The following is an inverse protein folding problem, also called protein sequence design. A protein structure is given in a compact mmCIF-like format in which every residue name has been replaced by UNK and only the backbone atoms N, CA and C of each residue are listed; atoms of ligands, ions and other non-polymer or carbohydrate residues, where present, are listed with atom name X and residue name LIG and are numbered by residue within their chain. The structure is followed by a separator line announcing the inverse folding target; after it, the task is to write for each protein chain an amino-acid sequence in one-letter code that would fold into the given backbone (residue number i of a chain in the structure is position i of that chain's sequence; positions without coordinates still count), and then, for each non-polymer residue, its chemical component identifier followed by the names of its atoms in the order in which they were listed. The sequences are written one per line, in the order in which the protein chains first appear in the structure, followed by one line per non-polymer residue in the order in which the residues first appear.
data_IF_265596329013
#
_entry.id   IF_265596329013
#
_cell.length_a   1.000
_cell.length_b   1.000
_cell.length_c   1.000
_cell.angle_alpha   90.00
_cell.angle_beta   90.00
_cell.angle_gamma   90.00
#
_symmetry.space_group_name_H-M   'P 1'
#
loop_
_entity.id
_entity.type
_entity.pdbx_description
1 polymer ?
#
# COMPACT_ATOMS: atom_id res chain seq x y z
N UNK A 1 -9.31 -22.91 15.30
CA UNK A 1 -8.39 -22.15 15.38
C UNK A 1 -8.11 -21.69 16.66
N UNK A 2 -6.60 -21.70 17.42
CA UNK A 2 -6.72 -20.80 18.66
C UNK A 2 -5.76 -19.73 17.96
N UNK A 3 -5.18 -19.84 17.44
CA UNK A 3 -3.70 -18.87 16.89
C UNK A 3 -3.53 -18.89 15.24
N UNK A 4 -3.32 -17.73 14.76
CA UNK A 4 -3.03 -17.59 13.60
C UNK A 4 -2.22 -16.49 13.19
N UNK A 5 -0.81 -16.91 12.36
CA UNK A 5 -0.27 -15.62 12.07
C UNK A 5 0.08 -15.91 10.47
N UNK A 6 -0.11 -14.37 10.02
CA UNK A 6 -0.19 -13.86 8.57
C UNK A 6 0.84 -13.10 8.34
N UNK A 7 1.19 -13.12 7.20
CA UNK A 7 1.69 -11.88 6.46
C UNK A 7 1.30 -11.61 5.70
N UNK A 8 1.33 -9.38 5.32
CA UNK A 8 0.72 -9.00 4.87
C UNK A 8 1.77 -7.90 4.12
N UNK A 9 1.63 -8.18 3.13
CA UNK A 9 2.39 -7.12 2.09
C UNK A 9 2.34 -5.44 2.19
N UNK A 10 3.49 -5.26 1.80
CA UNK A 10 3.51 -3.49 1.51
C UNK A 10 2.87 -3.08 0.55
N UNK A 11 2.11 -2.27 0.11
CA UNK A 11 1.54 -1.85 -1.00
C UNK A 11 2.12 -0.37 -1.49
N UNK A 12 1.98 -0.13 -2.88
CA UNK A 12 2.41 0.53 -3.73
C UNK A 12 1.31 1.17 -4.28
N UNK A 13 0.79 2.69 -3.61
CA UNK A 13 -0.64 3.44 -3.71
C UNK A 13 -0.62 4.79 -4.92
N UNK A 14 -2.00 5.33 -5.10
CA UNK A 14 -1.97 6.19 -6.29
C UNK A 14 -1.22 5.50 -8.06
N UNK A 15 -0.33 4.81 -8.26
CA UNK A 15 -0.15 4.01 -9.10
C UNK A 15 0.22 5.18 -10.39
N UNK A 16 0.92 6.42 -10.22
CA UNK A 16 0.65 7.65 -10.81
C UNK A 16 -0.20 8.00 -10.89
N UNK A 17 -1.08 7.81 -12.12
CA UNK A 17 -2.14 8.38 -12.69
C UNK A 17 -3.57 8.48 -11.53
N UNK A 18 -3.52 7.60 -10.96
CA UNK A 18 -4.23 6.82 -10.17
C UNK A 18 -4.69 7.51 -8.77
N UNK A 19 -4.27 8.57 -8.29
CA UNK A 19 -4.25 9.24 -7.20
C UNK A 19 -5.62 8.78 -6.29
N UNK A 20 -5.24 8.26 -4.86
CA UNK A 20 -6.07 7.71 -4.30
C UNK A 20 -7.64 7.00 -4.70
N UNK A 21 -7.14 6.43 -5.67
CA UNK A 21 -7.93 5.40 -6.49
C UNK A 21 -7.23 3.73 -6.68
N UNK A 22 -5.86 3.70 -7.03
CA UNK A 22 -5.23 2.99 -7.51
C UNK A 22 -4.11 1.83 -6.58
N UNK A 23 -4.13 0.69 -5.99
CA UNK A 23 -2.80 0.33 -5.54
C UNK A 23 -2.72 -1.37 -5.96
N UNK A 24 -1.46 -1.61 -5.31
CA UNK A 24 -1.41 -3.41 -5.60
C UNK A 24 -0.18 -3.59 -4.81
N UNK A 25 0.21 -4.66 -3.77
CA UNK A 25 0.50 -5.18 -3.00
C UNK A 25 1.89 -5.66 -4.00
N UNK A 26 2.98 -5.73 -2.88
CA UNK A 26 4.30 -5.90 -2.58
C UNK A 26 4.68 -7.16 -2.24
N UNK A 27 4.78 -8.43 -2.97
CA UNK A 27 4.89 -9.96 -1.83
C UNK A 27 6.53 -10.09 -1.69
N UNK A 28 7.39 -9.28 -2.03
CA UNK A 28 8.60 -9.75 -1.32
C UNK A 28 8.95 -8.82 -0.31
N UNK A 29 8.10 -8.08 0.45
CA UNK A 29 8.52 -6.97 1.82
C UNK A 29 6.71 -7.01 2.50
N UNK A 30 6.74 -7.20 3.70
CA UNK A 30 6.05 -6.25 4.40
C UNK A 30 5.71 -6.82 5.96
N UNK A 31 4.79 -6.33 6.95
CA UNK A 31 4.72 -7.07 8.01
C UNK A 31 3.87 -8.42 8.01
N UNK A 32 4.60 -8.83 9.84
CA UNK A 32 3.81 -9.95 10.15
C UNK A 32 3.10 -9.90 11.65
N UNK A 33 1.91 -10.30 11.70
CA UNK A 33 0.98 -10.51 12.79
C UNK A 33 1.02 -12.11 12.97
N UNK A 34 0.67 -11.61 14.71
CA UNK A 34 0.24 -13.31 15.38
C UNK A 34 -0.66 -12.81 15.83
N UNK A 35 -2.27 -13.00 15.88
CA UNK A 35 -3.38 -13.12 16.88
C UNK A 35 -3.80 -14.54 17.72
N UNK A 36 -3.88 -14.27 18.89
CA UNK A 36 -4.03 -15.44 19.49
C UNK A 36 -5.83 -15.28 20.38
N UNK A 37 -6.52 -16.25 19.83
CA UNK A 37 -7.72 -16.12 20.46
C UNK A 37 -8.19 -16.15 21.88
N UNK A 38 -8.59 -15.65 23.00
CA UNK A 38 -8.31 -15.73 24.45
C UNK A 38 -9.70 -15.58 25.11
N UNK A 39 -10.27 -16.41 26.27
CA UNK A 39 -11.66 -16.71 26.77
C UNK A 39 -11.57 -15.08 27.53
N UNK A 40 -10.59 -14.22 27.83
CA UNK A 40 -11.01 -12.71 28.18
C UNK A 40 -11.83 -12.32 26.77
N UNK A 41 -12.63 -11.76 27.18
CA UNK A 41 -13.24 -10.81 26.36
C UNK A 41 -12.12 -9.29 25.81
N UNK A 42 -11.59 -8.85 25.41
CA UNK A 42 -10.68 -7.29 24.82
C UNK A 42 -10.15 -7.76 24.21
N UNK A 43 -9.10 -6.10 23.95
CA UNK A 43 -8.11 -6.48 23.06
C UNK A 43 -6.40 -6.59 23.55
N UNK A 44 -5.65 -6.71 23.42
CA UNK A 44 -4.33 -6.11 24.04
C UNK A 44 -3.19 -6.84 23.16
N UNK A 45 -1.82 -5.76 22.83
CA UNK A 45 -0.88 -5.73 22.12
C UNK A 45 -0.02 -6.29 23.08
N UNK A 46 0.60 -8.14 23.17
CA UNK A 46 1.67 -8.08 23.85
C UNK A 46 2.93 -8.23 23.39
N UNK A 47 3.01 -7.77 22.35
CA UNK A 47 4.07 -7.77 21.76
C UNK A 47 4.64 -6.86 20.03
N UNK A 48 5.36 -6.21 19.97
CA UNK A 48 5.78 -5.15 18.71
C UNK A 48 7.36 -5.56 18.92
N UNK A 49 7.75 -5.49 17.31
CA UNK A 49 8.94 -5.75 17.24
C UNK A 49 9.19 -4.73 15.85
N UNK A 50 10.32 -4.14 15.74
CA UNK A 50 10.56 -3.56 14.71
C UNK A 50 10.77 -2.26 14.97
N UNK A 51 9.14 -1.78 13.65
CA UNK A 51 9.29 0.53 13.86
C UNK A 51 8.22 -0.07 15.43
N UNK A 52 8.42 1.23 15.91
CA UNK A 52 7.61 1.51 17.16
C UNK A 52 6.36 1.70 16.54
N UNK A 53 5.25 1.50 17.49
CA UNK A 53 3.56 1.64 17.32
C UNK A 53 3.48 2.04 18.32
N UNK A 54 1.83 2.74 18.28
CA UNK A 54 1.55 2.79 19.54
C UNK A 54 0.93 1.59 20.53
N UNK A 55 1.28 1.38 22.14
CA UNK A 55 0.85 -0.04 22.96
C UNK A 55 -0.89 0.52 22.66
N UNK A 56 -1.27 1.65 23.19
CA UNK A 56 -2.67 1.68 23.49
C UNK A 56 -3.62 1.28 22.12
N UNK A 57 -4.31 0.63 22.50
CA UNK A 57 -5.62 0.14 21.79
C UNK A 57 -6.47 0.96 20.97
N UNK A 58 -6.49 2.12 21.78
CA UNK A 58 -7.39 2.70 20.61
C UNK A 58 -6.42 3.72 20.25
N UNK A 59 -4.99 3.68 20.20
CA UNK A 59 -4.31 4.27 19.20
C UNK A 59 -3.93 3.89 18.25
N UNK A 60 -3.78 2.45 18.06
CA UNK A 60 -3.11 1.65 17.02
C UNK A 60 -4.14 1.24 16.24
N UNK A 61 -3.80 1.18 15.00
CA UNK A 61 -4.42 1.17 13.82
C UNK A 61 -4.77 -0.36 13.58
N UNK A 62 -3.96 -1.53 13.58
CA UNK A 62 -4.73 -2.88 14.38
C UNK A 62 -5.58 -3.15 14.96
N UNK A 63 -5.68 -2.46 16.31
CA UNK A 63 -6.72 -2.97 17.29
C UNK A 63 -7.70 -2.06 16.94
N UNK A 64 -8.00 -0.93 16.72
CA UNK A 64 -9.22 -0.29 16.31
C UNK A 64 -9.23 -0.62 15.13
N UNK A 65 -8.84 -0.79 14.23
CA UNK A 65 -9.93 -2.03 12.65
C UNK A 65 -10.60 -3.01 13.70
N UNK A 66 -9.72 -3.56 14.40
CA UNK A 66 -9.98 -4.85 15.14
C UNK A 66 -11.78 -4.69 15.97
N UNK A 67 -11.48 -3.45 16.70
CA UNK A 67 -12.69 -2.50 17.51
C UNK A 67 -14.29 -2.66 16.44
N UNK A 68 -13.93 -2.30 15.11
CA UNK A 68 -14.71 -1.64 14.30
C UNK A 68 -14.85 -3.44 13.56
N UNK A 69 -14.88 -4.33 13.27
CA UNK A 69 -15.25 -5.44 13.09
C UNK A 69 -15.68 -6.35 14.42
N UNK A 70 -15.49 -6.16 15.53
CA UNK A 70 -15.61 -6.57 16.88
C UNK A 70 -17.09 -5.85 16.91
N UNK A 71 -17.55 -4.95 16.80
CA UNK A 71 -18.66 -3.91 17.15
C UNK A 71 -19.80 -4.46 16.02
N UNK A 72 -19.63 -5.22 14.79
CA UNK A 72 -20.38 -5.75 13.83
C UNK A 72 -20.69 -7.43 14.54
N UNK A 73 -19.57 -7.73 14.63
CA UNK A 73 -19.53 -9.23 15.01
C UNK A 73 -19.37 -9.56 16.33
N UNK A 74 -20.56 -9.86 17.52
CA UNK A 74 -20.22 -9.97 18.56
C UNK A 74 -19.78 -10.89 19.16
N UNK A 75 -18.79 -10.85 20.15
CA UNK A 75 -18.37 -12.40 20.38
C UNK A 75 -17.88 -12.17 21.69
N UNK A 76 -17.71 -13.58 22.19
CA UNK A 76 -17.55 -13.51 24.14
C UNK A 76 -15.76 -13.77 23.91
N UNK A 77 -15.23 -13.95 23.18
CA UNK A 77 -13.42 -13.79 22.95
C UNK A 77 -12.83 -12.75 22.90
N UNK A 78 -11.22 -12.82 23.36
CA UNK A 78 -10.92 -11.41 23.16
C UNK A 78 -9.69 -11.65 22.24
N UNK A 79 -8.61 -11.08 22.06
CA UNK A 79 -7.54 -11.40 20.97
C UNK A 79 -6.19 -10.49 21.45
N UNK A 80 -5.02 -11.24 21.30
CA UNK A 80 -4.15 -11.00 21.78
C UNK A 80 -3.08 -10.47 20.54
N UNK A 81 -2.47 -9.96 20.39
CA UNK A 81 -1.73 -9.32 19.25
C UNK A 81 -0.22 -9.09 19.73
N UNK A 82 0.45 -10.00 18.45
CA UNK A 82 1.97 -9.43 18.17
C UNK A 82 2.39 -9.39 16.67
N UNK A 83 2.95 -8.06 17.28
CA UNK A 83 3.54 -7.48 15.56
C UNK A 83 4.88 -6.95 15.10
N UNK A 84 5.01 -7.47 14.07
CA UNK A 84 6.26 -7.29 13.55
C UNK A 84 6.35 -5.96 12.79
N UNK A 85 6.46 -5.29 13.00
CA UNK A 85 6.18 -3.92 11.49
C UNK A 85 7.94 -3.86 11.52
N UNK A 86 7.83 -4.48 9.98
CA UNK A 86 8.99 -4.37 9.00
C UNK A 86 9.07 -2.70 8.10
N UNK A 87 7.41 -2.21 7.44
CA UNK A 87 7.14 -1.21 6.89
C UNK A 87 7.36 0.27 7.74
N UNK A 88 8.22 0.99 7.70
CA UNK A 88 8.58 2.19 8.08
C UNK A 88 7.29 3.03 7.95
N UNK A 89 6.68 3.08 9.45
CA UNK A 89 5.32 4.12 9.52
C UNK A 89 6.07 5.67 8.82
N UNK A 90 4.81 6.24 7.79
CA UNK A 90 5.47 6.98 6.87
C UNK A 90 5.90 7.36 5.67
N UNK A 91 6.25 5.86 5.31
CA UNK A 91 7.48 5.44 4.21
C UNK A 91 6.64 5.41 3.02
N UNK A 92 5.54 5.59 2.80
CA UNK A 92 4.19 5.77 1.48
C UNK A 92 4.25 4.09 1.13
N UNK A 93 4.28 3.50 1.55
CA UNK A 93 4.22 2.06 1.07
C UNK A 93 3.26 1.19 1.89
N UNK A 94 2.16 2.04 2.41
CA UNK A 94 1.17 1.67 2.80
C UNK A 94 1.32 0.79 4.13
N UNK A 95 2.36 1.38 5.45
CA UNK A 95 2.48 0.58 6.56
C UNK A 95 1.46 0.71 7.40
N UNK A 96 0.55 1.84 7.72
CA UNK A 96 -0.96 1.36 8.66
C UNK A 96 -2.10 0.82 7.82
N UNK A 97 -2.14 0.97 6.39
CA UNK A 97 -2.89 -0.34 5.49
C UNK A 97 -2.80 -1.70 5.63
N UNK A 98 -1.48 -1.60 6.07
CA UNK A 98 -0.71 -3.27 6.19
C UNK A 98 -1.12 -3.58 7.91
N UNK A 99 -0.99 -2.80 8.62
CA UNK A 99 -1.52 -2.84 10.35
C UNK A 99 -3.02 -3.14 10.40
N UNK A 100 -3.76 -2.29 9.71
CA UNK A 100 -5.36 -2.39 9.56
C UNK A 100 -5.91 -4.14 8.70
N UNK A 101 -5.04 -3.65 7.79
CA UNK A 101 -5.61 -5.30 6.73
C UNK A 101 -5.56 -6.64 7.23
N UNK A 102 -3.90 -6.72 7.86
CA UNK A 102 -3.53 -7.66 8.92
C UNK A 102 -4.66 -8.28 9.85
N UNK A 103 -4.69 -6.90 10.91
CA UNK A 103 -5.66 -7.35 11.74
C UNK A 103 -7.06 -7.98 11.52
N UNK A 104 -7.81 -7.18 10.55
CA UNK A 104 -8.94 -7.52 10.49
C UNK A 104 -9.35 -8.94 9.56
N UNK A 105 -8.22 -9.30 8.59
CA UNK A 105 -7.89 -10.45 8.16
C UNK A 105 -7.69 -11.78 9.14
N UNK A 106 -6.95 -11.55 9.98
CA UNK A 106 -6.47 -12.77 11.10
C UNK A 106 -7.14 -13.19 11.81
N UNK A 107 -8.54 -11.86 12.52
CA UNK A 107 -9.51 -11.71 13.22
C UNK A 107 -10.55 -12.77 12.89
N UNK A 108 -10.64 -12.26 11.66
CA UNK A 108 -11.71 -13.22 10.20
C UNK A 108 -11.87 -14.40 10.03
N UNK A 109 -10.92 -14.73 10.13
CA UNK A 109 -9.82 -16.41 10.23
C UNK A 109 -9.84 -17.18 11.54
N UNK A 110 -10.02 -16.13 12.51
CA UNK A 110 -10.15 -16.68 13.70
C UNK A 110 -12.06 -16.90 14.57
N UNK A 111 -12.27 -16.23 13.75
CA UNK A 111 -13.95 -16.46 13.86
C UNK A 111 -14.53 -17.52 12.87
N UNK A 112 -14.16 -18.17 12.07
CA UNK A 112 -14.23 -18.96 10.99
C UNK A 112 -14.74 -18.59 9.78
N UNK A 113 -14.49 -17.08 9.17
CA UNK A 113 -14.58 -16.39 8.10
C UNK A 113 -16.25 -15.81 7.89
N UNK A 114 -16.61 -15.03 9.12
CA UNK A 114 -18.10 -14.71 8.59
C UNK A 114 -18.17 -13.50 7.67
N UNK A 115 -17.36 -12.80 7.47
CA UNK A 115 -16.90 -11.83 6.41
C UNK A 115 -15.81 -12.03 5.53
N UNK A 116 -16.25 -11.17 4.18
CA UNK A 116 -16.16 -11.61 2.39
C UNK A 116 -14.57 -10.96 2.53
N UNK A 117 -13.55 -10.94 2.30
CA UNK A 117 -12.20 -9.78 1.97
C UNK A 117 -12.60 -8.44 1.67
N UNK A 118 -13.66 -9.05 0.71
CA UNK A 118 -14.72 -7.21 0.37
C UNK A 118 -15.04 -6.17 1.60
N UNK A 119 -15.63 -7.15 2.30
CA UNK A 119 -16.23 -6.66 3.58
C UNK A 119 -15.41 -6.20 4.64
N UNK A 120 -14.13 -7.16 4.73
CA UNK A 120 -13.04 -6.13 5.62
C UNK A 120 -12.46 -4.96 5.42
N UNK A 121 -12.66 -4.90 3.82
CA UNK A 121 -12.07 -3.41 3.63
C UNK A 121 -12.65 -2.21 4.91
N UNK A 122 -14.38 -1.90 4.62
CA UNK A 122 -14.76 -1.15 5.73
C UNK A 122 -14.14 -1.16 7.21
N UNK A 123 -13.97 -2.16 7.58
CA UNK A 123 -13.59 -2.19 8.84
C UNK A 123 -11.81 -1.74 9.41
N UNK A 124 -11.25 -2.07 8.34
CA UNK A 124 -9.33 -1.77 8.12
C UNK A 124 -9.29 -0.21 7.64
N UNK A 125 -10.61 0.35 7.15
CA UNK A 125 -10.36 2.13 6.60
C UNK A 125 -10.58 2.61 8.22
N UNK A 126 -11.93 1.57 9.00
CA UNK A 126 -12.30 2.30 10.47
C UNK A 126 -10.91 2.50 11.35
N UNK A 127 -9.46 1.84 10.71
CA UNK A 127 -8.70 2.11 11.43
C UNK A 127 -7.60 2.90 11.24
N UNK A 128 -7.90 3.58 9.76
CA UNK A 128 -7.04 4.36 9.53
C UNK A 128 -7.36 5.71 9.45
N UNK A 129 -8.85 5.88 10.13
CA UNK A 129 -9.40 7.43 10.16
C UNK A 129 -8.02 7.71 11.10
N UNK A 130 -7.49 6.95 12.24
CA UNK A 130 -6.66 7.54 13.01
C UNK A 130 -5.12 8.01 12.61
N UNK A 131 -4.59 7.45 11.90
CA UNK A 131 -2.89 7.35 10.76
C UNK A 131 -3.71 8.73 9.70
N UNK A 132 -4.58 8.79 9.11
CA UNK A 132 -4.46 10.03 7.71
C UNK A 132 -6.14 10.72 8.20
N UNK A 133 -5.92 12.02 7.73
CA UNK A 133 -7.40 12.74 8.23
C UNK A 133 -8.59 12.16 7.02
N UNK A 134 -8.18 11.69 5.77
CA UNK A 134 -9.24 11.04 4.95
C UNK A 134 -9.41 9.66 4.71
N UNK A 135 -10.33 8.86 4.61
CA UNK A 135 -10.63 7.89 4.26
C UNK A 135 -9.87 7.25 3.04
N UNK A 136 -8.90 6.21 2.50
CA UNK A 136 -8.85 5.83 2.00
C UNK A 136 -8.42 4.36 1.69
N UNK A 137 -8.90 3.59 0.40
CA UNK A 137 -8.89 2.01 0.59
C UNK A 137 -7.45 1.35 -0.54
N UNK A 138 -6.91 2.42 -1.15
CA UNK A 138 -5.78 2.10 -2.17
C UNK A 138 -4.39 1.61 -1.40
N UNK A 139 -4.51 1.62 -0.55
CA UNK A 139 -3.60 0.43 0.41
C UNK A 139 -4.40 -0.44 0.86
N UNK A 140 -5.55 -0.42 1.62
CA UNK A 140 -6.24 -1.89 2.38
C UNK A 140 -6.61 -2.03 1.78
N UNK A 141 -7.40 -2.42 0.56
CA UNK A 141 -7.81 -3.06 -0.72
C UNK A 141 -6.81 -3.66 -0.84
N UNK A 142 -5.66 -3.22 -1.77
CA UNK A 142 -5.09 -4.14 -2.60
C UNK A 142 -3.86 -5.07 -1.13
N UNK A 143 -3.78 -4.82 0.10
CA UNK A 143 -3.26 -5.36 0.84
C UNK A 143 -4.43 -6.10 1.52
N UNK A 144 -5.55 -6.73 1.20
CA UNK A 144 -6.60 -7.51 1.42
C UNK A 144 -6.93 -8.42 0.65
N UNK A 145 -6.82 -7.87 -0.72
CA UNK A 145 -7.39 -8.71 -1.82
C UNK A 145 -6.42 -9.16 -2.64
N UNK A 146 -5.08 -8.22 -2.94
CA UNK A 146 -4.27 -8.79 -4.19
C UNK A 146 -4.22 -8.16 -5.01
N UNK A 147 -3.47 -8.18 -6.14
CA UNK A 147 -3.81 -7.42 -7.61
C UNK A 147 -4.00 -6.11 -7.70
N UNK A 148 -3.69 -5.24 -8.71
CA UNK A 148 -4.03 -4.06 -8.94
C UNK A 148 -5.87 -3.75 -8.36
N UNK A 149 -5.68 -3.12 -7.88
CA UNK A 149 -7.27 -2.63 -7.70
C UNK A 149 -7.28 -1.54 -7.34
N UNK A 150 -8.72 -1.11 -7.95
CA UNK A 150 -9.65 0.05 -8.14
C UNK A 150 -10.49 0.54 -7.12
N UNK A 151 -10.25 2.00 -6.47
CA UNK A 151 -11.31 1.95 -5.53
C UNK A 151 -12.35 2.91 -6.15
N UNK A 152 -13.34 2.50 -6.67
CA UNK A 152 -14.26 3.28 -7.34
C UNK A 152 -15.18 4.25 -6.44
N UNK A 153 -15.55 3.75 -5.24
CA UNK A 153 -16.57 4.42 -4.15
C UNK A 153 -16.10 3.57 -3.10
N UNK A 154 -15.92 4.47 -1.73
CA UNK A 154 -15.91 4.05 -1.08
C UNK A 154 -17.08 3.73 0.33
N UNK A 155 -18.31 4.52 0.12
CA UNK A 155 -19.97 4.76 0.47
C UNK A 155 -21.10 4.53 -0.75
N UNK A 156 -21.38 4.17 -1.47
CA UNK A 156 -21.54 2.58 -0.92
C UNK A 156 -20.01 2.22 -1.62
N UNK A 157 -19.73 1.40 -1.37
CA UNK A 157 -18.29 0.44 -1.39
C UNK A 157 -18.09 -0.15 -2.55
N UNK A 158 -17.83 0.04 -3.61
CA UNK A 158 -17.50 -0.50 -4.71
C UNK A 158 -15.44 -0.62 -5.27
N UNK A 159 -15.26 -1.71 -5.24
CA UNK A 159 -13.70 -2.27 -5.73
C UNK A 159 -13.76 -2.71 -6.32
N UNK A 160 -12.99 -2.18 -7.82
CA UNK A 160 -12.26 -3.83 -8.90
C UNK A 160 -11.24 -4.00 -8.83
N UNK A 161 -11.10 -5.25 -9.20
CA UNK A 161 -9.84 -5.88 -9.64
C UNK A 161 -9.58 -5.80 -10.61
N UNK A 162 -8.98 -5.15 -11.19
CA UNK A 162 -7.94 -5.14 -13.11
C UNK A 162 -7.45 -6.19 -12.96
N UNK A 163 -7.61 -6.26 -14.35
CA UNK A 163 -6.43 -7.24 -15.02
C UNK A 163 -5.00 -7.20 -14.80
N UNK A 164 -4.41 -8.27 -14.46
CA UNK A 164 -3.02 -8.32 -14.22
C UNK A 164 -1.75 -8.71 -15.51
N UNK A 165 -0.85 -7.89 -15.71
CA UNK A 165 -0.21 -8.43 -17.02
C UNK A 165 0.64 -9.27 -16.56
N UNK A 166 1.03 -10.68 -16.84
CA UNK A 166 1.63 -11.49 -15.91
C UNK A 166 3.13 -11.39 -15.95
N UNK A 167 3.87 -10.30 -15.95
CA UNK A 167 5.38 -10.16 -16.46
C UNK A 167 5.76 -8.78 -15.67
N UNK A 168 4.43 -8.35 -15.21
CA UNK A 168 4.47 -6.77 -14.36
C UNK A 168 5.46 -7.01 -13.32
N UNK A 169 6.81 -5.89 -12.97
CA UNK A 169 7.43 -6.07 -12.08
C UNK A 169 7.55 -5.06 -11.30
N UNK A 170 7.48 -4.10 -10.20
CA UNK A 170 7.70 -3.33 -9.53
C UNK A 170 8.86 -3.48 -8.79
N UNK A 171 9.67 -2.35 -9.21
CA UNK A 171 10.66 -1.86 -7.88
C UNK A 171 10.31 -1.11 -7.23
N UNK A 172 11.20 -0.71 -5.97
CA UNK A 172 10.91 0.10 -5.05
C UNK A 172 12.08 0.47 -4.62
N UNK A 173 12.11 2.12 -4.37
CA UNK A 173 13.46 2.57 -3.47
C UNK A 173 12.73 3.57 -2.34
N UNK A 174 12.07 3.39 -0.84
CA UNK A 174 12.35 3.70 0.11
C UNK A 174 13.56 4.78 0.78
N UNK A 175 13.62 5.60 0.52
CA UNK A 175 14.43 6.64 1.43
C UNK A 175 14.21 6.79 3.07
N UNK A 176 15.00 6.71 4.00
CA UNK A 176 14.76 6.55 5.19
C UNK A 176 14.90 8.03 5.64
N UNK A 177 13.44 8.62 5.12
CA UNK A 177 13.59 9.88 5.91
C UNK A 177 11.97 9.93 5.88
N UNK A 178 11.40 10.80 6.60
CA UNK A 178 10.32 10.84 7.39
C UNK A 178 9.16 11.92 6.38
N UNK A 179 8.33 11.31 5.66
CA UNK A 179 6.75 12.56 5.18
C UNK A 179 5.56 12.14 5.77
N UNK A 180 5.07 13.42 6.29
CA UNK A 180 3.97 13.49 7.02
C UNK A 180 2.82 13.36 5.69
N UNK A 181 1.81 12.36 6.10
CA UNK A 181 1.32 12.03 5.02
C UNK A 181 -0.08 13.44 4.98
N UNK A 182 -0.39 13.50 6.35
CA UNK A 182 -1.20 15.25 6.20
C UNK A 182 -0.92 16.13 5.21
N UNK A 183 0.87 16.22 5.36
CA UNK A 183 1.85 17.85 5.12
C UNK A 183 1.65 17.58 3.57
N UNK A 184 1.78 16.35 3.02
CA UNK A 184 1.78 15.61 1.49
C UNK A 184 0.22 15.97 0.99
N UNK A 185 -0.83 15.66 2.08
CA UNK A 185 -1.98 16.56 1.29
C UNK A 185 -2.26 17.86 1.28
N UNK A 186 -1.61 18.47 2.08
CA UNK A 186 -1.88 19.89 2.69
C UNK A 186 -1.20 20.92 1.45
N UNK A 187 0.02 20.52 0.80
CA UNK A 187 0.52 20.87 -0.33
C UNK A 187 0.25 20.85 -1.74
N UNK A 188 -0.91 20.17 -1.95
CA UNK A 188 -1.56 19.86 -3.12
C UNK A 188 -2.63 21.25 -2.93
N UNK A 189 -2.63 21.66 -4.29
CA UNK A 189 -3.57 22.69 -4.60
C UNK A 189 -4.95 22.70 -4.21
N UNK A 190 -5.49 23.39 -3.82
CA UNK A 190 -7.13 23.36 -4.01
C UNK A 190 -8.02 23.60 -5.15
N UNK A 191 -6.85 24.33 -6.35
CA UNK A 191 -8.00 24.60 -7.74
C UNK A 191 -6.99 24.07 -8.31
N UNK A 192 -7.13 23.61 -9.84
CA UNK A 192 -6.42 22.75 -10.76
C UNK A 192 -6.87 22.69 -11.81
N UNK A 193 -5.75 22.83 -12.94
CA UNK A 193 -5.88 23.86 -14.48
C UNK A 193 -7.02 22.34 -14.85
N UNK A 194 -7.94 22.63 -15.50
CA UNK A 194 -8.91 21.70 -16.24
C UNK A 194 -7.99 21.02 -17.29
N UNK A 195 -6.97 21.56 -17.92
CA UNK A 195 -6.19 20.79 -18.87
C UNK A 195 -5.50 19.74 -18.12
N UNK A 196 -4.66 19.96 -16.84
CA UNK A 196 -4.10 18.98 -16.24
C UNK A 196 -5.19 17.67 -15.63
N UNK A 197 -6.65 17.88 -15.63
CA UNK A 197 -7.48 16.70 -15.20
C UNK A 197 -7.66 16.07 -16.52
N UNK A 198 -7.69 17.06 -17.71
CA UNK A 198 -7.85 16.34 -18.75
C UNK A 198 -6.52 15.00 -19.10
N UNK A 199 -5.59 15.49 -19.10
CA UNK A 199 -4.34 14.48 -19.09
C UNK A 199 -4.55 13.35 -17.73
N UNK A 200 -4.92 13.67 -16.67
CA UNK A 200 -4.93 12.99 -16.29
C UNK A 200 -5.95 11.74 -16.43
N UNK A 201 -7.11 12.33 -16.73
CA UNK A 201 -8.08 11.22 -17.09
C UNK A 201 -7.84 10.21 -18.11
N UNK A 202 -6.97 10.71 -18.86
CA UNK A 202 -6.90 10.63 -20.25
C UNK A 202 -5.80 9.37 -20.16
N UNK A 203 -5.12 9.43 -19.07
CA UNK A 203 -3.43 8.49 -18.38
C UNK A 203 -4.49 7.55 -17.91
N UNK A 204 -5.23 7.95 -16.92
CA UNK A 204 -6.19 7.00 -16.41
C UNK A 204 -6.85 6.03 -17.44
N UNK A 205 -7.74 6.33 -17.91
CA UNK A 205 -8.48 5.89 -19.08
C UNK A 205 -7.51 4.97 -19.83
N UNK A 206 -5.93 5.41 -20.40
CA UNK A 206 -5.19 4.71 -21.11
C UNK A 206 -4.72 3.30 -20.77
N UNK A 207 -4.31 3.80 -18.90
CA UNK A 207 -4.04 2.55 -18.13
C UNK A 207 -4.79 1.72 -18.29
N UNK A 208 -6.66 1.89 -17.63
CA UNK A 208 -7.22 0.82 -17.90
C UNK A 208 -7.41 0.05 -19.11
N UNK A 209 -7.42 0.64 -20.40
CA UNK A 209 -7.51 0.11 -21.60
C UNK A 209 -6.41 -0.36 -21.74
N UNK A 210 -4.87 -0.01 -21.54
CA UNK A 210 -4.25 -1.33 -21.81
C UNK A 210 -4.00 -2.62 -20.95
N UNK A 211 -4.06 -2.71 -19.99
CA UNK A 211 -4.37 -3.79 -19.16
C UNK A 211 -5.29 -4.64 -19.53
N UNK A 212 -6.59 -4.55 -19.84
CA UNK A 212 -7.22 -4.87 -20.85
C UNK A 212 -7.14 -5.49 -22.32
N UNK A 213 -6.11 -4.64 -22.92
CA UNK A 213 -5.32 -5.21 -24.25
C UNK A 213 -4.20 -5.59 -24.80
N UNK A 214 -3.19 -5.99 -23.32
CA UNK A 214 -2.06 -5.94 -23.22
C UNK A 214 -1.38 -5.40 -23.85
N UNK A 215 -1.50 -4.11 -23.95
CA UNK A 215 -0.86 -2.74 -24.64
C UNK A 215 0.49 -2.31 -24.02
N UNK A 216 1.60 -2.74 -23.76
CA UNK A 216 2.83 -2.35 -23.46
C UNK A 216 2.95 -0.65 -23.24
N UNK A 217 2.92 -0.40 -24.42
CA UNK A 217 3.44 0.85 -25.21
C UNK A 217 2.47 1.86 -24.60
N UNK A 218 1.04 1.74 -24.81
CA UNK A 218 -0.17 2.63 -24.14
C UNK A 218 0.25 2.63 -22.73
N UNK A 219 0.19 1.22 -21.64
CA UNK A 219 0.41 1.65 -20.64
C UNK A 219 2.02 2.18 -19.97
N UNK A 220 3.24 2.37 -20.55
CA UNK A 220 4.19 2.81 -20.78
C UNK A 220 3.17 4.76 -20.66
N UNK A 221 2.44 5.14 -22.13
CA UNK A 221 2.37 6.40 -22.14
C UNK A 221 1.53 6.77 -20.92
N UNK A 222 0.38 6.15 -20.54
CA UNK A 222 -0.13 6.13 -19.51
C UNK A 222 -0.05 6.35 -18.08
N UNK A 223 1.18 5.85 -17.78
CA UNK A 223 1.65 5.82 -16.27
C UNK A 223 2.74 6.99 -16.13
N UNK A 224 1.93 7.88 -15.73
CA UNK A 224 2.24 9.31 -15.66
C UNK A 224 0.73 10.19 -14.53
N UNK A 225 1.55 10.50 -13.94
CA UNK A 225 0.57 11.97 -12.82
C UNK A 225 1.05 13.16 -13.22
N UNK A 226 0.11 13.62 -13.63
CA UNK A 226 0.12 15.29 -14.49
C UNK A 226 -0.41 16.35 -13.24
N UNK A 227 -0.64 15.86 -12.09
CA UNK A 227 -1.53 16.79 -11.31
C UNK A 227 -0.60 16.51 -9.72
N UNK A 228 -0.72 15.70 -9.31
CA UNK A 228 0.32 15.72 -7.70
C UNK A 228 1.70 15.39 -7.46
N UNK A 229 2.57 14.13 -8.21
CA UNK A 229 3.99 14.36 -8.15
C UNK A 229 4.63 15.61 -8.66
N UNK A 230 4.04 16.73 -9.38
CA UNK A 230 4.82 17.94 -9.80
C UNK A 230 5.10 18.77 -7.94
N UNK A 231 3.76 18.70 -7.54
CA UNK A 231 3.94 19.03 -5.89
C UNK A 231 4.86 18.35 -4.68
N UNK A 232 4.26 17.14 -4.73
CA UNK A 232 4.98 15.77 -3.86
C UNK A 232 6.50 15.48 -4.10
N UNK A 233 7.13 15.90 -5.47
CA UNK A 233 8.88 15.41 -5.61
C UNK A 233 9.41 16.32 -5.24
N UNK A 234 8.99 17.63 -4.47
CA UNK A 234 9.68 18.47 -3.71
C UNK A 234 9.99 18.09 -2.61
N UNK A 235 9.29 16.75 -1.80
CA UNK A 235 10.01 16.36 -0.59
C UNK A 235 10.66 15.35 -0.42
N UNK A 236 11.14 14.69 -1.86
CA UNK A 236 11.54 13.11 -1.83
C UNK A 236 13.23 14.00 -2.92
N UNK A 237 14.22 13.56 -2.12
CA UNK A 237 15.44 13.93 -2.34
C UNK A 237 15.50 13.14 -3.71
N UNK A 238 16.33 13.60 -4.83
CA UNK A 238 17.25 12.77 -5.90
C UNK A 238 16.05 12.09 -6.94
N UNK A 239 14.29 12.43 -6.82
CA UNK A 239 13.53 12.06 -7.22
C UNK A 239 13.15 12.37 -8.61
N UNK A 240 13.43 13.70 -9.26
CA UNK A 240 13.84 13.79 -10.97
C UNK A 240 15.46 12.55 -11.15
N UNK A 241 16.21 12.50 -11.00
CA UNK A 241 17.20 11.61 -11.04
C UNK A 241 17.05 10.50 -11.35
N UNK A 242 16.24 9.75 -10.49
CA UNK A 242 15.76 8.65 -9.78
C UNK A 242 14.67 8.30 -11.45
N UNK A 243 13.87 10.08 -11.66
CA UNK A 243 12.51 8.99 -12.23
C UNK A 243 13.69 8.90 -13.79
N UNK A 244 14.06 10.24 -14.09
CA UNK A 244 15.10 9.83 -15.25
C UNK A 244 15.84 8.71 -15.74
N UNK A 245 16.33 8.32 -14.37
CA UNK A 245 16.86 7.12 -15.05
C UNK A 245 16.22 5.50 -14.63
N UNK A 246 15.45 5.84 -14.31
CA UNK A 246 14.00 4.51 -14.52
C UNK A 246 13.33 4.88 -16.03
N UNK A 247 13.33 6.10 -16.50
CA UNK A 247 12.67 6.20 -18.17
C UNK A 247 13.92 5.66 -18.83
N UNK A 248 15.09 6.34 -18.91
CA UNK A 248 16.17 5.93 -19.84
C UNK A 248 16.37 4.35 -19.82
N UNK A 249 16.32 3.66 -18.58
CA UNK A 249 16.79 2.21 -18.73
C UNK A 249 14.86 1.89 -19.25
N UNK A 250 14.21 1.98 -19.89
CA UNK A 250 13.17 1.92 -20.37
C UNK A 250 11.72 1.31 -19.03
N UNK A 251 11.88 1.47 -18.13
CA UNK A 251 10.45 1.45 -17.18
C UNK A 251 9.08 1.64 -17.99
N UNK A 252 8.21 1.36 -17.54
CA UNK A 252 6.96 1.36 -17.82
C UNK A 252 6.33 2.68 -17.34
N UNK A 253 6.82 3.10 -16.03
CA UNK A 253 6.43 4.09 -15.58
C UNK A 253 7.03 4.31 -14.10
N UNK A 254 7.78 5.65 -13.60
CA UNK A 254 7.94 5.66 -12.44
C UNK A 254 7.53 6.97 -11.73
N UNK A 255 7.21 6.86 -10.49
CA UNK A 255 5.94 7.98 -9.82
C UNK A 255 6.94 7.34 -8.26
N UNK A 256 5.89 8.44 -7.26
CA UNK A 256 5.44 8.62 -6.06
C UNK A 256 4.61 7.49 -5.42
N UNK A 257 5.11 6.23 -4.54
CA UNK A 257 4.14 5.57 -4.00
C UNK A 257 3.63 6.02 -2.59
N UNK A 258 2.35 6.27 -2.94
CA UNK A 258 1.34 7.03 -1.76
C UNK A 258 1.76 8.32 -1.47
N UNK A 259 1.81 8.67 -0.19
CA UNK A 259 2.39 9.92 0.15
C UNK A 259 4.04 10.57 -0.20
N UNK A 260 4.72 9.16 -0.51
CA UNK A 260 6.24 9.39 -0.66
C UNK A 260 5.91 9.35 0.98
N UNK A 261 7.81 8.88 1.22
CA UNK A 261 8.93 9.30 0.46
C UNK A 261 9.48 8.21 -0.67
N UNK A 262 8.72 7.13 -0.63
CA UNK A 262 8.98 5.96 -1.55
C UNK A 262 8.48 6.30 -2.89
N UNK A 263 9.75 6.18 -3.87
CA UNK A 263 9.38 5.76 -5.10
C UNK A 263 9.38 4.68 -5.65
N UNK A 264 8.33 4.41 -6.57
CA UNK A 264 8.18 2.98 -7.51
C UNK A 264 8.71 2.83 -9.02
N UNK A 265 9.19 2.12 -9.81
CA UNK A 265 8.88 1.89 -11.20
C UNK A 265 8.28 0.47 -11.53
N UNK A 266 7.86 0.24 -12.24
CA UNK A 266 6.89 -0.54 -13.01
C UNK A 266 8.14 -1.04 -14.48
N UNK A 267 8.23 -2.20 -14.65
CA UNK A 267 9.03 -2.78 -15.31
C UNK A 267 8.48 -3.76 -16.37
N UNK A 268 8.79 -4.53 -17.22
CA UNK A 268 8.16 -5.52 -17.95
C UNK A 268 9.52 -6.55 -17.71
N UNK A 269 9.35 -7.59 -16.61
CA UNK A 269 10.35 -8.47 -16.40
C UNK A 269 11.33 -7.99 -15.46
N UNK A 270 11.72 -9.01 -14.45
CA UNK A 270 12.30 -8.89 -12.95
C UNK A 270 14.13 -8.20 -13.53
N UNK A 271 14.81 -8.60 -15.09
CA UNK A 271 15.88 -8.59 -15.35
C UNK A 271 16.15 -6.74 -15.00
N UNK A 272 14.66 -6.04 -15.74
CA UNK A 272 14.89 -4.71 -16.26
C UNK A 272 14.67 -4.30 -14.66
N UNK A 273 14.15 -4.94 -13.22
CA UNK A 273 13.60 -3.95 -12.18
C UNK A 273 15.10 -4.11 -11.61
N UNK A 274 15.84 -5.04 -11.68
CA UNK A 274 17.22 -5.39 -11.18
C UNK A 274 18.05 -4.59 -11.52
N UNK A 275 18.33 -4.25 -12.98
CA UNK A 275 19.16 -3.12 -13.15
C UNK A 275 18.69 -1.99 -12.91
N UNK A 276 17.41 -1.61 -12.67
CA UNK A 276 16.96 0.00 -11.95
C UNK A 276 17.51 0.00 -11.00
N UNK A 277 17.70 -1.15 -9.84
CA UNK A 277 17.89 -1.47 -8.40
C UNK A 277 19.25 -1.02 -8.60
N UNK A 278 19.94 -1.61 -9.44
CA UNK A 278 21.15 -1.20 -9.51
C UNK A 278 21.92 0.28 -9.87
N UNK A 279 21.10 1.15 -10.72
CA UNK A 279 21.51 2.49 -11.09
C UNK A 279 20.72 3.09 -9.99
N UNK A 280 19.80 2.81 -9.81
CA UNK A 280 19.06 4.37 -8.84
C UNK A 280 19.81 3.88 -7.33
N UNK A 281 20.48 2.59 -6.94
CA UNK A 281 21.46 2.41 -5.98
C UNK A 281 22.75 3.70 -5.43
N UNK A 282 23.01 3.22 -7.11
CA UNK A 282 23.96 4.50 -7.11
C UNK A 282 24.35 6.39 -6.76
N UNK A 283 23.07 6.37 -7.04
CA UNK A 283 22.45 7.85 -7.13
C UNK A 283 21.96 7.95 -5.62
N UNK A 284 21.76 7.01 -4.76
CA UNK A 284 21.07 6.98 -3.57
C UNK A 284 22.68 6.84 -2.56
N UNK A 285 23.78 6.65 -2.79
CA UNK A 285 24.81 6.30 -2.63
C UNK A 285 25.51 7.33 -2.47
N UNK A 286 25.75 8.37 -3.29
CA UNK A 286 26.43 9.19 -3.40
C UNK A 286 25.73 10.91 -2.05
N UNK A 287 24.34 10.21 -1.93
CA UNK A 287 23.87 11.20 -0.72
C UNK A 287 24.28 10.61 0.59
N UNK A 288 23.97 11.18 1.80
CA UNK A 288 24.24 10.30 2.99
C UNK A 288 22.37 10.33 3.73
N UNK A 289 21.86 9.85 3.23
CA UNK A 289 20.49 9.20 2.96
C UNK A 289 20.37 7.43 2.69
N UNK A 290 19.97 7.08 4.47
CA UNK A 290 19.58 5.66 4.48
C UNK A 290 18.75 5.04 3.81
N UNK A 291 18.63 3.95 2.57
CA UNK A 291 17.94 3.68 2.10
C UNK A 291 17.64 2.11 1.53
N UNK A 292 16.06 1.91 1.82
CA UNK A 292 15.91 0.40 1.47
C UNK A 292 15.17 0.22 -0.14
N UNK A 293 15.27 -0.81 -0.63
CA UNK A 293 15.40 -1.20 -2.19
C UNK A 293 14.18 -2.53 -2.19
N UNK A 294 13.63 -2.45 -2.89
CA UNK A 294 12.50 -3.88 -2.92
C UNK A 294 12.27 -3.88 -4.21
N UNK A 295 12.50 -5.37 -4.99
CA UNK A 295 12.04 -6.00 -6.32
C UNK A 295 10.89 -7.01 -5.96
N UNK A 296 9.72 -6.56 -6.87
CA UNK A 296 8.53 -7.88 -6.59
C UNK A 296 7.93 -7.94 -7.80
N UNK A 297 7.15 -8.94 -7.47
CA UNK A 297 6.64 -8.90 -8.64
C UNK A 297 5.12 -8.73 -8.52
N UNK A 298 4.28 -8.20 -9.31
CA UNK A 298 2.81 -7.30 -8.68
C UNK A 298 1.83 -8.41 -8.63
N UNK A 299 1.65 -8.59 -7.50
CA UNK A 299 1.07 -10.16 -7.00
C UNK A 299 -0.55 -10.00 -7.23
N UNK A 300 -0.96 -11.11 -7.30
CA UNK A 300 -2.51 -11.01 -7.47
C UNK A 300 -2.97 -11.66 -5.91
N UNK A 301 -1.98 -11.98 -4.87
CA UNK A 301 -1.94 -12.16 -3.20
C UNK A 301 -1.96 -10.98 -2.58
N UNK A 302 -3.04 -10.92 -1.85
CA UNK A 302 -2.73 -10.11 -0.19
C UNK A 302 -1.86 -10.65 0.96
N UNK A 303 -2.84 -10.43 2.17
CA UNK A 303 -2.49 -10.77 3.05
C UNK A 303 -2.76 -12.31 3.09
N UNK A 304 -1.71 -13.22 3.38
CA UNK A 304 -1.56 -14.42 3.75
C UNK A 304 -1.45 -15.42 5.07
N UNK A 305 -1.91 -16.60 4.83
CA UNK A 305 -1.59 -17.03 6.21
C UNK A 305 -0.26 -17.77 6.46
N UNK A 306 0.88 -17.27 6.97
CA UNK A 306 2.01 -18.12 7.44
C UNK A 306 1.93 -19.65 8.15
N UNK A 307 1.25 -19.31 9.19
CA UNK A 307 1.01 -20.57 10.31
C UNK A 307 -0.31 -20.31 10.69
N UNK A 308 -1.06 -21.49 11.10
CA UNK A 308 -2.16 -21.70 12.21
C UNK A 308 -1.79 -22.91 13.22
N UNK A 309 -2.86 -22.80 14.46
CA UNK A 309 -2.86 -23.86 15.22
C UNK A 309 -4.29 -23.83 16.04
#
# INVERSE_FOLDING_TARGET
MKKIKVFIPATVSNVACGFDILGFPIKSFGDEMVIRKTDKKGLKITKVEGYDIPLDITKNVATVSAMKLLDDFKTDYGFEFEITKNIIPGSGIGSSGASAAGSVYAINKLLGDPFSSKELIKYAMGGEVISSVSEHADNVAPALLGGLVMVKSINPQQIINLPLLPDLFCFVINPKIQVKTSYSREILPAKIDMNLVTSQVSNFGGLIHSLHTRDYDLLKSSLKDSIVEQHRKKLIPKFDEVKEKCEELGALGCSISGSGPSIFAITRGEELASKIEEEVRKIYQETKIEFSTYISIISSEGVSVIDSE
#
